data_IF_800645810911
#
_entry.id   IF_800645810911
#
_cell.length_a   1.000
_cell.length_b   1.000
_cell.length_c   1.000
_cell.angle_alpha   90.00
_cell.angle_beta   90.00
_cell.angle_gamma   90.00
#
_symmetry.space_group_name_H-M   'P 1'
#
loop_
_entity.id
_entity.type
_entity.pdbx_description
1 polymer ?
#
# COMPACT_ATOMS: atom_id res chain seq x y z
N UNK A 1 -0.25 -1.16 11.75
CA UNK A 1 0.16 -0.96 10.66
C UNK A 1 1.43 -0.11 10.89
N UNK A 2 2.67 -0.28 10.12
CA UNK A 2 3.35 0.38 10.51
C UNK A 2 4.29 1.79 9.78
N UNK A 3 3.60 2.64 10.60
CA UNK A 3 3.80 4.06 9.77
C UNK A 3 4.84 4.70 9.59
N UNK A 4 5.83 4.00 9.60
CA UNK A 4 7.41 4.05 8.91
C UNK A 4 7.62 3.88 7.49
N UNK A 5 6.71 2.95 7.36
CA UNK A 5 6.44 2.78 5.56
C UNK A 5 5.87 3.61 4.62
N UNK A 6 5.11 4.33 5.27
CA UNK A 6 3.75 5.44 4.77
C UNK A 6 4.77 6.21 4.53
N UNK A 7 5.48 6.82 5.79
CA UNK A 7 6.74 7.81 5.70
C UNK A 7 7.72 7.49 4.24
N UNK A 8 8.06 7.00 4.14
CA UNK A 8 9.08 6.31 3.07
C UNK A 8 8.26 6.61 2.15
N UNK A 9 7.60 6.30 1.48
CA UNK A 9 6.47 6.50 0.49
C UNK A 9 6.50 7.93 -0.14
N UNK A 10 5.75 8.61 1.17
CA UNK A 10 5.60 9.92 0.70
C UNK A 10 6.98 10.86 0.61
N UNK A 11 8.17 10.69 1.32
CA UNK A 11 9.34 11.12 0.56
C UNK A 11 10.02 10.25 -0.79
N UNK A 12 9.19 9.56 -1.99
CA UNK A 12 9.37 8.96 -2.61
C UNK A 12 8.70 9.34 -3.60
N UNK A 13 7.85 9.49 -3.76
CA UNK A 13 6.60 9.77 -4.41
C UNK A 13 5.99 11.73 -4.34
N UNK A 14 5.85 12.51 -5.79
CA UNK A 14 4.92 13.47 -5.67
C UNK A 14 3.38 12.97 -4.71
N UNK A 15 2.64 14.24 -4.57
CA UNK A 15 1.79 13.71 -3.73
C UNK A 15 0.59 13.32 -4.27
N UNK A 16 -0.02 13.44 -5.57
CA UNK A 16 -1.05 12.73 -6.46
C UNK A 16 -0.62 11.29 -6.44
N UNK A 17 0.90 11.08 -6.68
CA UNK A 17 1.32 9.34 -7.26
C UNK A 17 0.55 8.84 -5.80
N UNK A 18 1.39 9.36 -4.37
CA UNK A 18 1.21 8.80 -3.09
C UNK A 18 -0.13 9.06 -3.32
N UNK A 19 -1.37 9.77 -2.98
CA UNK A 19 -2.88 9.80 -2.96
C UNK A 19 -3.56 8.60 -3.78
N UNK A 20 -3.04 8.27 -4.86
CA UNK A 20 -2.88 7.22 -5.89
C UNK A 20 -2.71 6.00 -5.14
N UNK A 21 -1.51 5.98 -4.82
CA UNK A 21 -0.75 4.40 -4.05
C UNK A 21 -1.22 4.21 -2.94
N UNK A 22 -1.96 5.74 -2.41
CA UNK A 22 -2.84 5.02 -0.67
C UNK A 22 -4.48 4.54 -1.02
N UNK A 23 -4.74 5.14 -2.55
CA UNK A 23 -6.08 4.87 -2.76
C UNK A 23 -6.21 3.37 -3.36
N UNK A 24 -5.33 2.57 -3.91
CA UNK A 24 -5.02 1.74 -4.25
C UNK A 24 -5.06 0.89 -3.06
N UNK A 25 -4.19 0.60 -2.42
CA UNK A 25 -4.00 -0.02 -0.88
C UNK A 25 -5.35 -0.12 -0.22
N UNK A 26 -6.13 0.98 -0.22
CA UNK A 26 -7.24 1.22 0.69
C UNK A 26 -8.13 0.28 0.09
N UNK A 27 -8.50 0.13 -1.37
CA UNK A 27 -8.77 -1.13 -2.02
C UNK A 27 -8.52 -2.14 -1.77
N UNK A 28 -7.22 -2.11 -2.63
CA UNK A 28 -6.32 -3.96 -1.80
C UNK A 28 -6.89 -4.62 -0.77
N UNK A 29 -6.73 -3.63 0.56
CA UNK A 29 -6.76 -4.11 1.77
C UNK A 29 -8.71 -4.65 1.92
N UNK A 30 -9.62 -3.38 1.77
CA UNK A 30 -10.96 -3.64 1.18
C UNK A 30 -11.08 -5.08 0.41
N UNK A 31 -10.35 -5.26 -0.29
CA UNK A 31 -10.76 -6.69 -1.29
C UNK A 31 -9.72 -7.84 -0.38
N UNK A 32 -8.96 -7.67 0.56
CA UNK A 32 -8.07 -8.42 1.16
C UNK A 32 -8.97 -8.78 2.16
N UNK A 33 -9.78 -7.57 3.09
CA UNK A 33 -10.41 -8.17 4.17
C UNK A 33 -11.35 -8.81 3.39
N UNK A 34 -11.83 -8.80 2.39
CA UNK A 34 -13.36 -9.72 1.73
C UNK A 34 -12.97 -10.96 1.84
N UNK A 35 -11.68 -11.53 1.60
CA UNK A 35 -10.61 -12.62 1.07
C UNK A 35 -9.77 -13.16 2.27
N UNK A 36 -9.71 -12.52 3.56
CA UNK A 36 -8.84 -13.15 4.29
C UNK A 36 -9.69 -12.10 6.23
N UNK A 37 -10.50 -13.12 6.62
CA UNK A 37 -11.14 -12.21 7.63
C UNK A 37 -9.91 -12.24 8.68
N UNK A 38 -9.06 -12.56 8.98
CA UNK A 38 -7.63 -12.69 9.25
C UNK A 38 -6.89 -11.10 9.35
N UNK A 39 -6.47 -10.71 10.35
CA UNK A 39 -5.70 -9.39 10.42
C UNK A 39 -4.57 -9.44 9.60
N UNK A 40 -4.25 -8.83 9.02
CA UNK A 40 -2.97 -8.80 7.46
C UNK A 40 -1.85 -8.19 8.69
N UNK A 41 -0.83 -9.44 8.63
CA UNK A 41 0.24 -9.21 9.67
C UNK A 41 0.94 -8.23 8.41
N UNK A 42 2.28 -7.93 9.42
CA UNK A 42 3.36 -6.30 8.64
C UNK A 42 3.87 -6.84 7.45
N UNK A 43 4.16 -8.46 7.25
CA UNK A 43 5.08 -8.90 6.42
C UNK A 43 3.91 -8.78 5.37
N UNK A 44 2.40 -9.00 5.16
CA UNK A 44 1.95 -8.61 4.24
C UNK A 44 1.30 -7.60 3.81
N UNK A 45 1.46 -6.99 4.26
CA UNK A 45 1.66 -5.33 4.93
C UNK A 45 2.48 -4.93 3.40
N UNK A 46 3.94 -4.78 3.76
CA UNK A 46 4.77 -5.01 3.17
C UNK A 46 5.03 -5.30 1.78
N UNK A 47 4.62 -6.43 1.45
CA UNK A 47 4.80 -6.95 0.20
C UNK A 47 3.54 -6.23 -0.61
N UNK A 48 2.42 -6.13 -0.06
CA UNK A 48 1.37 -5.18 -0.51
C UNK A 48 1.59 -3.88 -0.94
N UNK A 49 2.46 -2.97 -0.24
CA UNK A 49 2.98 -1.97 -0.27
C UNK A 49 3.73 -2.03 -0.94
N UNK A 50 5.00 -3.09 -1.73
CA UNK A 50 5.96 -2.94 -2.75
C UNK A 50 5.04 -3.73 -4.30
N UNK A 51 4.39 -4.06 -3.98
CA UNK A 51 3.55 -4.67 -5.17
C UNK A 51 2.78 -3.43 -5.67
N UNK A 52 1.99 -2.45 -4.74
CA UNK A 52 1.41 -1.48 -5.38
C UNK A 52 2.46 -0.42 -6.13
N UNK A 53 3.33 0.07 -5.25
CA UNK A 53 4.80 0.97 -5.53
C UNK A 53 5.18 0.51 -6.82
N UNK A 54 5.40 -0.86 -7.19
CA UNK A 54 6.08 -1.38 -8.17
C UNK A 54 5.11 -1.01 -10.05
N UNK A 55 3.74 -1.23 -9.66
CA UNK A 55 2.91 -0.53 -10.25
C UNK A 55 2.74 0.59 -10.76
N UNK A 56 2.36 1.56 -9.79
CA UNK A 56 2.37 2.78 -9.97
C UNK A 56 4.28 3.68 -10.65
N UNK A 57 5.17 2.65 -9.99
CA UNK A 57 6.15 2.86 -10.55
C UNK A 57 6.96 2.53 -12.41
N UNK A 58 5.75 2.02 -13.05
CA UNK A 58 5.63 1.19 -14.09
C UNK A 58 5.37 2.13 -15.07
N UNK A 59 4.25 3.69 -14.68
CA UNK A 59 3.43 4.63 -15.68
C UNK A 59 4.62 5.35 -15.25
#
# INVERSE_FOLDING_TARGET
>A
MNYKYIGVLKTRHSKEVFEDILLALDQDLKFNKLRFDKRITNEQFKTLINSTECVFRRI
#
